data_IF_653753298531
#
_entry.id   IF_653753298531
#
_cell.length_a   1.000
_cell.length_b   1.000
_cell.length_c   1.000
_cell.angle_alpha   90.00
_cell.angle_beta   90.00
_cell.angle_gamma   90.00
#
_symmetry.space_group_name_H-M   'P 1'
#
loop_
_entity.id
_entity.type
_entity.pdbx_description
1 polymer ?
#
# COMPACT_ATOMS: atom_id res chain seq x y z
N UNK A 1 34.18 26.94 -31.39
CA UNK A 1 33.23 26.72 -30.01
C UNK A 1 32.63 25.92 -29.73
N UNK A 2 32.34 24.70 -29.20
CA UNK A 2 31.64 23.80 -28.93
C UNK A 2 31.13 23.93 -27.49
N UNK A 3 30.11 23.99 -27.40
CA UNK A 3 28.89 24.07 -26.17
C UNK A 3 28.68 22.95 -25.48
N UNK A 4 29.47 22.88 -24.45
CA UNK A 4 28.96 21.98 -23.45
C UNK A 4 27.55 22.10 -22.90
N UNK A 5 26.90 20.85 -23.97
CA UNK A 5 25.23 20.44 -23.01
C UNK A 5 25.51 19.98 -21.73
N UNK A 6 24.99 21.11 -21.00
CA UNK A 6 25.29 20.23 -19.27
C UNK A 6 24.55 19.39 -19.05
N UNK A 7 24.83 18.11 -18.58
CA UNK A 7 24.46 17.35 -18.22
C UNK A 7 22.77 17.64 -17.87
N UNK A 8 21.67 16.65 -18.22
CA UNK A 8 20.00 17.26 -17.84
C UNK A 8 20.21 16.25 -16.47
N UNK A 9 19.84 17.09 -15.42
CA UNK A 9 19.59 16.76 -13.95
C UNK A 9 17.82 16.47 -13.87
N UNK A 10 17.70 15.33 -13.78
CA UNK A 10 16.49 15.16 -13.66
C UNK A 10 15.96 14.64 -11.80
N UNK A 11 15.24 15.57 -11.26
CA UNK A 11 14.76 15.56 -9.82
C UNK A 11 13.46 14.52 -9.41
N UNK A 12 13.45 13.02 -9.16
CA UNK A 12 12.75 12.38 -9.02
C UNK A 12 12.07 12.48 -7.20
N UNK A 13 10.92 12.72 -7.04
CA UNK A 13 10.60 12.85 -5.53
C UNK A 13 9.56 11.60 -5.25
N UNK A 14 9.50 10.75 -4.54
CA UNK A 14 8.17 9.73 -4.23
C UNK A 14 7.47 10.23 -3.36
N UNK A 15 6.06 10.26 -2.60
CA UNK A 15 5.32 10.43 -1.54
C UNK A 15 4.67 9.28 -1.58
N UNK A 16 4.36 8.62 -0.64
CA UNK A 16 3.29 7.57 -0.66
C UNK A 16 2.69 7.91 0.95
N UNK A 17 1.78 8.02 0.48
CA UNK A 17 0.32 7.52 1.58
C UNK A 17 -0.19 6.87 2.24
N UNK A 18 -0.59 6.09 3.15
CA UNK A 18 -1.49 5.06 3.37
C UNK A 18 -2.79 5.36 4.23
N UNK A 19 -3.84 4.54 4.42
CA UNK A 19 -4.88 4.52 4.77
C UNK A 19 -5.08 3.06 5.22
N UNK A 20 -5.26 2.49 6.06
CA UNK A 20 -5.81 1.18 6.94
C UNK A 20 -7.29 1.40 7.88
N UNK A 21 -7.91 -0.03 6.89
CA UNK A 21 -9.30 -0.07 7.81
C UNK A 21 -9.15 -1.66 8.09
N UNK A 22 -9.87 -1.92 9.41
CA UNK A 22 -9.98 -3.18 9.83
C UNK A 22 -11.49 -3.61 10.16
N UNK A 23 -11.32 -4.63 8.69
CA UNK A 23 -12.81 -5.24 8.47
C UNK A 23 -13.17 -7.06 9.21
N UNK A 24 -14.07 -6.93 10.20
CA UNK A 24 -14.26 -7.79 10.62
C UNK A 24 -15.35 -8.65 9.95
N UNK A 25 -14.47 -10.24 9.71
CA UNK A 25 -15.44 -11.11 9.08
C UNK A 25 -16.45 -11.89 9.86
N UNK A 26 -16.13 -11.62 11.00
CA UNK A 26 -16.83 -12.82 11.86
C UNK A 26 -16.06 -14.22 12.33
N UNK A 27 -16.40 -14.89 13.67
CA UNK A 27 -15.62 -16.43 13.64
C UNK A 27 -14.10 -15.86 14.43
N UNK A 28 -13.42 -14.57 14.51
CA UNK A 28 -12.23 -14.02 15.37
C UNK A 28 -11.39 -13.88 13.82
N UNK A 29 -12.07 -13.47 12.25
CA UNK A 29 -11.39 -13.27 11.22
C UNK A 29 -11.61 -11.72 10.88
N UNK A 30 -10.52 -11.70 10.42
CA UNK A 30 -10.15 -10.08 10.32
C UNK A 30 -9.58 -10.00 9.29
N UNK A 31 -9.79 -8.81 8.27
CA UNK A 31 -9.26 -8.32 6.82
C UNK A 31 -8.56 -6.99 7.43
N UNK A 32 -7.07 -7.06 7.42
CA UNK A 32 -7.04 -5.84 7.27
C UNK A 32 -6.57 -4.91 5.92
N UNK A 33 -7.18 -4.16 5.11
CA UNK A 33 -7.37 -3.73 4.08
C UNK A 33 -6.36 -1.84 4.27
N UNK A 34 -4.88 -2.15 3.61
CA UNK A 34 -4.11 -1.10 3.38
C UNK A 34 -4.01 -0.35 2.23
N UNK A 35 -4.89 0.56 1.99
CA UNK A 35 -4.63 1.79 0.96
C UNK A 35 -3.70 2.70 0.19
N UNK A 36 -2.62 2.14 -0.35
CA UNK A 36 -1.48 2.84 -0.68
C UNK A 36 -1.63 3.82 -2.06
N UNK A 37 -1.06 5.29 -2.22
CA UNK A 37 -1.01 6.41 -2.97
C UNK A 37 0.66 6.05 -3.09
N UNK A 38 0.90 6.29 -4.31
CA UNK A 38 2.18 6.70 -4.36
C UNK A 38 2.16 7.91 -5.58
N UNK A 39 2.81 9.20 -4.79
CA UNK A 39 2.56 10.21 -6.39
C UNK A 39 4.01 10.34 -6.73
N UNK A 40 4.36 9.93 -7.77
CA UNK A 40 5.70 9.99 -8.22
C UNK A 40 5.86 11.39 -9.36
N UNK A 41 6.41 12.42 -8.79
CA UNK A 41 7.12 13.69 -9.55
C UNK A 41 8.49 13.86 -10.05
N UNK A 42 8.69 13.62 -11.35
CA UNK A 42 9.76 13.96 -11.93
C UNK A 42 10.03 15.10 -12.45
N UNK A 43 10.91 15.87 -12.03
CA UNK A 43 10.88 17.47 -12.83
C UNK A 43 12.46 17.41 -13.89
N UNK A 44 12.71 17.66 -15.05
CA UNK A 44 13.90 18.15 -15.58
C UNK A 44 14.28 19.66 -15.41
N UNK A 45 15.47 20.14 -16.07
CA UNK A 45 15.34 21.63 -15.53
C UNK A 45 15.04 22.37 -17.09
N UNK A 46 14.62 21.74 -17.87
CA UNK A 46 14.64 22.25 -19.27
C UNK A 46 12.82 21.75 -20.13
N UNK A 47 12.16 20.65 -19.19
CA UNK A 47 11.06 20.56 -19.29
C UNK A 47 9.99 20.13 -18.07
N UNK A 48 8.50 20.48 -18.28
CA UNK A 48 7.79 20.53 -17.37
C UNK A 48 8.00 19.40 -16.08
N UNK A 49 6.92 19.73 -15.26
CA UNK A 49 6.68 18.71 -14.23
C UNK A 49 6.32 17.06 -14.71
N UNK A 50 6.25 16.48 -14.71
CA UNK A 50 5.27 15.22 -14.62
C UNK A 50 5.36 14.61 -13.68
N UNK A 51 3.44 14.47 -13.23
CA UNK A 51 3.34 13.61 -11.71
C UNK A 51 2.56 12.10 -12.30
N UNK A 52 3.07 11.17 -11.68
CA UNK A 52 2.44 10.36 -11.46
C UNK A 52 1.62 9.59 -10.79
N UNK A 53 0.45 9.08 -10.32
CA UNK A 53 -0.09 9.05 -9.41
C UNK A 53 -0.52 7.10 -9.40
N UNK A 54 0.26 6.15 -8.26
CA UNK A 54 -0.04 4.87 -8.35
C UNK A 54 -1.43 4.67 -7.30
N UNK A 55 -2.53 4.02 -7.01
CA UNK A 55 -2.71 3.55 -6.57
C UNK A 55 -3.17 1.87 -6.26
N UNK A 56 -2.66 1.47 -4.83
CA UNK A 56 -3.15 -0.18 -4.81
C UNK A 56 -3.32 -0.79 -3.60
N UNK A 57 -4.09 -1.42 -3.30
CA UNK A 57 -4.65 -1.72 -2.01
C UNK A 57 -3.55 -3.69 -1.60
N UNK A 58 -3.40 -3.46 -0.07
CA UNK A 58 -3.27 -4.67 0.31
C UNK A 58 -4.35 -5.37 1.23
N UNK A 59 -4.72 -6.53 1.19
CA UNK A 59 -6.07 -7.05 1.62
C UNK A 59 -4.96 -8.41 2.26
N UNK A 60 -5.00 -8.28 3.91
CA UNK A 60 -4.31 -8.79 4.63
C UNK A 60 -5.47 -9.94 5.42
N UNK A 61 -5.29 -11.22 5.62
CA UNK A 61 -5.97 -11.81 6.75
C UNK A 61 -5.63 -12.17 7.97
N UNK A 62 -6.23 -11.77 9.39
CA UNK A 62 -5.69 -12.28 10.40
C UNK A 62 -7.01 -13.04 11.15
N UNK A 63 -6.71 -13.60 11.75
CA UNK A 63 -7.41 -14.86 12.93
C UNK A 63 -7.26 -14.75 14.15
N UNK A 64 -7.76 -14.77 14.97
CA UNK A 64 -7.43 -14.95 16.59
C UNK A 64 -8.24 -16.47 16.58
N UNK A 65 -7.02 -17.16 17.03
CA UNK A 65 -7.22 -18.68 17.40
C UNK A 65 -6.62 -19.15 18.87
N UNK A 66 -7.02 -19.97 19.22
CA UNK A 66 -6.55 -20.86 20.81
C UNK A 66 -5.70 -21.09 20.38
N UNK A 67 -4.56 -21.09 21.63
CA UNK A 67 -3.28 -21.48 21.35
C UNK A 67 -3.60 -23.00 22.18
N UNK A 68 -2.62 -23.94 21.99
CA UNK A 68 -3.06 -25.29 21.35
C UNK A 68 -1.57 -25.67 23.07
N UNK A 69 -0.61 -25.15 23.17
CA UNK A 69 0.31 -25.10 24.45
C UNK A 69 -0.11 -24.37 25.35
N UNK A 70 0.32 -25.39 26.84
CA UNK A 70 0.52 -25.55 27.77
C UNK A 70 -0.01 -24.63 29.02
N UNK A 71 -0.65 -23.13 28.50
CA UNK A 71 -0.76 -22.07 29.52
C UNK A 71 -2.35 -22.04 29.42
N UNK A 72 -3.24 -22.02 30.15
CA UNK A 72 -4.36 -21.52 30.26
C UNK A 72 -4.97 -20.42 29.24
N UNK A 73 -5.16 -20.96 28.27
CA UNK A 73 -6.66 -20.73 27.42
C UNK A 73 -6.23 -19.69 26.30
N UNK A 74 -4.88 -19.23 26.35
CA UNK A 74 -4.60 -17.89 25.73
C UNK A 74 -4.83 -17.87 23.92
N UNK A 75 -4.80 -16.82 23.63
CA UNK A 75 -5.34 -16.15 22.28
C UNK A 75 -3.85 -16.28 21.30
N UNK A 76 -3.96 -16.24 20.07
CA UNK A 76 -2.62 -15.66 19.55
C UNK A 76 -3.60 -15.63 17.97
N UNK A 77 -2.71 -14.49 17.69
CA UNK A 77 -3.31 -14.01 16.27
C UNK A 77 -2.34 -14.98 15.10
N UNK A 78 -3.38 -15.40 13.90
CA UNK A 78 -2.22 -15.93 12.68
C UNK A 78 -2.82 -14.99 11.54
N UNK A 79 -1.41 -14.43 11.02
CA UNK A 79 -1.27 -13.64 9.91
C UNK A 79 -1.35 -14.30 8.78
N UNK A 80 -2.44 -14.43 7.79
CA UNK A 80 -2.77 -14.84 6.46
C UNK A 80 -1.63 -13.95 5.28
N UNK A 81 -1.23 -14.85 4.26
CA UNK A 81 -1.11 -13.94 3.10
C UNK A 81 -1.60 -13.13 2.68
N UNK A 82 -0.78 -12.12 2.69
CA UNK A 82 -1.55 -10.78 1.90
C UNK A 82 -1.62 -10.73 0.20
N UNK A 83 -2.80 -10.13 -0.07
CA UNK A 83 -2.81 -10.16 -2.12
C UNK A 83 -2.70 -8.40 -1.98
N UNK A 84 -1.82 -7.65 -3.08
CA UNK A 84 -2.13 -6.83 -3.37
C UNK A 84 -3.09 -6.37 -5.07
N UNK A 85 -3.48 -5.69 -4.70
CA UNK A 85 -4.39 -5.42 -6.42
C UNK A 85 -4.15 -3.78 -6.27
N UNK A 86 -3.88 -3.83 -8.07
CA UNK A 86 -3.95 -2.28 -8.44
C UNK A 86 -5.33 -1.99 -8.95
N UNK A 87 -5.78 -0.79 -8.81
CA UNK A 87 -6.47 -0.30 -9.27
C UNK A 87 -6.54 1.15 -10.56
N UNK A 88 -6.77 1.21 -11.37
CA UNK A 88 -6.41 1.29 -12.62
C UNK A 88 -7.64 2.92 -12.26
N UNK A 89 -9.04 2.77 -12.44
CA UNK A 89 -9.69 3.31 -12.27
C UNK A 89 -11.12 3.01 -11.78
N UNK A 90 -10.79 1.68 -10.63
CA UNK A 90 -12.64 1.74 -9.80
C UNK A 90 -12.00 1.96 -8.39
N UNK A 91 -12.73 2.49 -7.80
CA UNK A 91 -12.90 2.84 -6.22
C UNK A 91 -13.63 1.66 -5.61
N UNK A 92 -12.89 1.83 -4.59
CA UNK A 92 -13.21 0.57 -3.38
C UNK A 92 -14.56 0.83 -2.64
N UNK A 93 -15.39 0.08 -2.44
CA UNK A 93 -16.65 0.20 -1.43
C UNK A 93 -16.72 -1.13 -0.50
N UNK A 94 -15.80 -0.85 0.89
CA UNK A 94 -16.39 -1.76 1.74
C UNK A 94 -18.00 -2.54 1.61
N UNK A 95 -18.28 -3.36 1.21
CA UNK A 95 -19.58 -3.46 1.94
C UNK A 95 -19.85 -4.97 2.93
N UNK A 96 -20.03 -4.68 4.19
CA UNK A 96 -19.69 -5.62 4.91
C UNK A 96 -21.57 -6.36 5.10
#
# INVERSE_FOLDING_TARGET
MEARRAPMQQHKVLVADHTVDLLNLGGGRFCIATVIRVNQTVSFNCEGETTTEEEFVLLGGVEVVRSVEGEAGGLRMVKHKSKRYKFIRDKIRWVL
#
